data_IF_165111574874
#
_entry.id   IF_165111574874
#
_cell.length_a   1.000
_cell.length_b   1.000
_cell.length_c   1.000
_cell.angle_alpha   90.00
_cell.angle_beta   90.00
_cell.angle_gamma   90.00
#
_symmetry.space_group_name_H-M   'P 1'
#
loop_
_entity.id
_entity.type
_entity.pdbx_description
1 polymer ?
#
# COMPACT_ATOMS: atom_id res chain seq x y z
N UNK A 1 7.03 -14.59 -3.52
CA UNK A 1 8.24 -14.38 -4.58
C UNK A 1 9.03 -13.60 -4.35
N UNK A 2 9.69 -13.30 -3.56
CA UNK A 2 10.84 -12.11 -3.76
C UNK A 2 11.58 -11.76 -5.11
N UNK A 3 11.23 -10.65 -5.63
CA UNK A 3 11.94 -10.20 -6.65
C UNK A 3 14.05 -9.92 -6.31
N UNK A 4 14.58 -10.07 -7.61
CA UNK A 4 15.72 -10.11 -7.20
C UNK A 4 16.06 -7.89 -7.53
N UNK A 5 17.10 -7.84 -6.88
CA UNK A 5 17.09 -6.23 -7.60
C UNK A 5 17.47 -6.01 -9.08
N UNK A 6 18.28 -6.93 -9.74
CA UNK A 6 18.34 -6.93 -11.31
C UNK A 6 16.89 -7.14 -11.99
N UNK A 7 15.85 -7.77 -11.28
CA UNK A 7 14.43 -7.81 -12.07
C UNK A 7 13.56 -6.87 -11.55
N UNK A 8 13.38 -6.13 -10.66
CA UNK A 8 13.07 -4.50 -10.44
C UNK A 8 13.53 -3.79 -11.25
N UNK A 9 14.93 -3.58 -11.20
CA UNK A 9 15.52 -2.38 -12.40
C UNK A 9 15.28 -2.83 -13.71
N UNK A 10 14.96 -4.20 -14.17
CA UNK A 10 14.54 -4.27 -15.15
C UNK A 10 13.24 -4.24 -15.56
N UNK A 11 12.02 -4.87 -14.41
CA UNK A 11 10.70 -4.38 -15.00
C UNK A 11 10.56 -2.89 -14.79
N UNK A 12 11.76 -1.50 -14.25
CA UNK A 12 11.45 -0.42 -14.30
C UNK A 12 11.50 -0.04 -15.46
N UNK A 13 12.52 -0.10 -16.09
CA UNK A 13 12.56 0.06 -17.52
C UNK A 13 11.55 -0.20 -18.49
N UNK A 14 11.63 -1.97 -18.62
CA UNK A 14 10.17 -2.50 -19.35
C UNK A 14 9.14 -1.51 -19.65
N UNK A 15 8.38 -1.75 -18.37
CA UNK A 15 7.33 -0.92 -18.50
C UNK A 15 7.72 1.15 -17.87
N UNK A 16 8.94 1.46 -18.49
CA UNK A 16 8.37 3.13 -18.28
C UNK A 16 8.50 3.77 -17.27
N UNK A 17 8.77 3.27 -16.16
CA UNK A 17 8.95 3.88 -14.89
C UNK A 17 9.85 4.89 -14.75
N UNK A 18 9.62 6.10 -14.70
CA UNK A 18 9.91 7.30 -14.10
C UNK A 18 10.23 7.55 -12.76
N UNK A 19 8.93 7.19 -11.84
CA UNK A 19 8.97 7.45 -10.41
C UNK A 19 8.97 6.25 -9.71
N UNK A 20 9.79 6.52 -8.48
CA UNK A 20 9.01 5.41 -7.60
C UNK A 20 8.56 5.77 -6.41
N UNK A 21 7.92 5.35 -5.39
CA UNK A 21 6.97 5.66 -4.99
C UNK A 21 7.93 4.34 -3.21
N UNK A 22 8.83 4.70 -2.15
CA UNK A 22 8.96 4.52 -1.23
C UNK A 22 8.31 4.43 -0.01
N UNK A 23 6.89 3.52 0.32
CA UNK A 23 5.95 3.77 0.80
C UNK A 23 6.41 3.32 2.43
N UNK A 24 5.91 3.68 3.57
CA UNK A 24 5.76 3.19 4.71
C UNK A 24 4.48 3.65 5.47
N UNK A 25 4.24 3.22 6.60
CA UNK A 25 3.48 3.35 7.43
C UNK A 25 3.62 4.37 9.13
N UNK A 26 3.32 5.25 8.79
CA UNK A 26 2.99 5.90 10.47
C UNK A 26 2.40 5.19 11.70
N UNK A 27 2.70 5.80 13.07
CA UNK A 27 2.20 4.49 14.13
C UNK A 27 0.56 5.04 14.02
N UNK A 28 -0.07 5.92 13.42
CA UNK A 28 -1.73 6.27 13.07
C UNK A 28 -1.86 5.09 11.96
N UNK A 29 -1.22 4.14 11.23
CA UNK A 29 -1.47 3.33 9.85
C UNK A 29 -1.86 4.30 9.37
N UNK A 30 -1.19 5.50 9.29
CA UNK A 30 -1.32 6.44 7.80
C UNK A 30 -0.16 5.87 6.67
N UNK A 31 -0.40 5.60 5.68
CA UNK A 31 0.71 5.37 5.02
C UNK A 31 1.24 7.07 3.93
N UNK A 32 2.55 6.83 4.33
CA UNK A 32 3.40 8.06 3.69
C UNK A 32 4.22 7.49 2.74
N UNK A 33 5.18 8.12 1.85
CA UNK A 33 5.41 8.01 0.98
C UNK A 33 7.06 9.38 0.76
N UNK A 34 8.40 8.40 0.08
CA UNK A 34 9.24 9.05 -0.64
C UNK A 34 8.96 9.01 -1.96
N UNK A 35 8.93 10.03 -3.15
CA UNK A 35 8.92 9.90 -4.16
C UNK A 35 10.33 9.90 -4.92
N UNK A 36 11.08 8.89 -5.60
CA UNK A 36 12.57 9.31 -6.38
C UNK A 36 12.13 9.05 -7.51
N UNK A 37 12.51 9.89 -8.43
CA UNK A 37 13.01 9.38 -9.99
C UNK A 37 13.87 8.00 -10.23
N UNK A 38 13.54 6.91 -11.20
CA UNK A 38 14.12 5.76 -11.67
C UNK A 38 15.76 5.80 -11.68
N UNK A 39 16.18 6.83 -11.65
CA UNK A 39 17.57 7.40 -11.86
C UNK A 39 18.13 6.93 -9.69
N UNK A 40 17.35 7.02 -9.20
CA UNK A 40 17.92 6.93 -7.78
C UNK A 40 17.28 5.48 -7.16
N UNK A 41 16.32 4.82 -8.40
CA UNK A 41 16.19 3.68 -7.96
C UNK A 41 17.34 2.11 -7.38
N UNK A 42 18.30 2.59 -7.62
CA UNK A 42 19.35 1.50 -7.79
C UNK A 42 20.11 1.44 -6.51
N UNK A 43 20.07 2.67 -5.69
CA UNK A 43 20.13 3.26 -4.91
C UNK A 43 19.64 3.35 -3.35
N UNK A 44 18.44 3.16 -3.57
CA UNK A 44 17.35 3.23 -2.94
C UNK A 44 17.77 1.24 -2.63
N UNK A 45 17.68 0.54 -3.80
CA UNK A 45 17.53 -0.81 -3.43
C UNK A 45 18.90 -1.32 -2.66
N UNK A 46 20.04 -0.58 -3.04
CA UNK A 46 20.96 -0.52 -1.76
C UNK A 46 20.16 -0.43 -0.43
N UNK A 47 19.69 0.13 -0.09
CA UNK A 47 19.29 0.69 1.18
C UNK A 47 19.63 2.15 1.81
N UNK A 48 20.24 2.87 0.77
CA UNK A 48 20.62 4.31 0.93
C UNK A 48 19.97 5.40 0.85
N UNK A 49 18.34 5.01 0.83
CA UNK A 49 17.52 6.24 0.59
C UNK A 49 17.22 7.08 2.09
N UNK A 50 17.56 8.03 2.42
CA UNK A 50 17.40 8.19 4.13
C UNK A 50 16.08 9.51 3.71
N UNK A 51 15.41 9.58 4.79
CA UNK A 51 14.47 10.73 5.05
C UNK A 51 14.83 11.34 6.25
N UNK A 52 13.84 12.36 6.63
CA UNK A 52 13.36 12.90 7.84
C UNK A 52 12.52 12.30 8.90
N UNK A 53 12.86 11.75 9.51
CA UNK A 53 11.90 11.20 10.49
C UNK A 53 11.23 11.71 11.54
N UNK A 54 11.44 13.61 11.58
CA UNK A 54 11.13 13.88 13.22
C UNK A 54 9.83 14.86 12.39
N UNK A 55 9.42 14.45 11.06
CA UNK A 55 8.25 14.79 10.33
C UNK A 55 7.00 13.56 10.47
N UNK A 56 7.16 12.74 11.15
CA UNK A 56 6.59 11.38 11.21
C UNK A 56 5.76 11.77 12.57
N UNK A 57 4.26 11.42 12.46
CA UNK A 57 3.62 11.30 13.60
C UNK A 57 4.24 10.28 14.55
N UNK A 58 4.57 10.17 15.52
CA UNK A 58 5.02 9.00 16.18
C UNK A 58 6.26 8.62 16.22
N UNK A 59 6.85 8.97 15.41
CA UNK A 59 8.33 9.09 15.61
C UNK A 59 9.02 10.61 16.53
N UNK A 60 10.25 9.39 17.07
CA UNK A 60 10.71 10.33 18.50
C UNK A 60 11.43 11.73 17.95
N UNK A 61 11.88 12.46 19.09
CA UNK A 61 12.04 13.97 18.77
C UNK A 61 13.14 14.46 17.99
N UNK A 62 13.27 15.27 17.50
CA UNK A 62 14.30 15.90 16.99
C UNK A 62 16.04 15.26 16.85
N UNK A 63 16.50 14.47 17.69
CA UNK A 63 17.70 14.24 17.88
C UNK A 63 17.64 13.27 16.91
N UNK A 64 16.98 12.79 16.09
CA UNK A 64 16.59 11.06 15.42
C UNK A 64 16.17 11.86 13.71
N UNK A 65 16.34 12.93 13.11
CA UNK A 65 16.48 13.29 11.94
C UNK A 65 16.58 12.61 11.04
N UNK A 66 17.53 11.91 10.89
CA UNK A 66 17.93 11.07 9.73
C UNK A 66 17.77 9.54 9.90
N UNK A 67 16.92 9.59 8.95
CA UNK A 67 16.57 7.81 8.92
C UNK A 67 16.79 6.86 7.62
N UNK A 68 16.30 5.52 7.34
CA UNK A 68 16.68 4.89 6.64
C UNK A 68 15.67 4.45 6.15
N UNK A 69 14.98 4.47 4.54
CA UNK A 69 14.44 3.09 4.17
C UNK A 69 14.85 2.06 3.48
N UNK A 70 14.27 0.61 3.81
CA UNK A 70 14.94 -0.76 3.07
C UNK A 70 13.61 -1.28 2.98
N UNK A 71 13.69 -1.47 1.11
CA UNK A 71 12.61 -1.41 0.41
C UNK A 71 12.82 -2.68 0.55
N UNK A 72 11.39 -3.31 0.70
CA UNK A 72 11.04 -5.12 0.76
C UNK A 72 10.64 -5.48 -0.67
N UNK A 73 11.44 -6.29 -1.49
CA UNK A 73 11.41 -6.60 -3.32
C UNK A 73 10.02 -6.98 -3.10
N UNK A 74 9.64 -7.97 -2.38
CA UNK A 74 8.48 -8.28 -2.63
C UNK A 74 7.27 -7.66 -3.02
N UNK A 75 7.41 -6.57 -2.40
CA UNK A 75 6.04 -5.59 -2.78
C UNK A 75 6.66 -4.70 -3.93
N UNK A 76 7.37 -4.81 -4.73
CA UNK A 76 7.06 -4.17 -5.90
C UNK A 76 5.80 -4.76 -6.94
N UNK A 77 5.63 -3.00 -7.01
CA UNK A 77 4.22 -3.06 -8.00
C UNK A 77 4.29 -1.59 -8.50
N UNK A 78 4.23 -2.02 -10.43
CA UNK A 78 3.58 -0.44 -10.99
C UNK A 78 2.29 -0.25 -10.87
N UNK A 79 2.00 1.24 -10.86
CA UNK A 79 0.65 1.77 -10.82
C UNK A 79 -0.07 1.66 -11.81
N UNK A 80 -1.41 0.85 -12.07
CA UNK A 80 -1.89 0.34 -13.35
C UNK A 80 -2.90 1.88 -13.96
N UNK A 81 -3.23 2.54 -12.93
CA UNK A 81 -3.47 3.58 -13.19
C UNK A 81 -3.56 4.87 -14.49
N UNK A 82 -1.82 4.44 -14.35
CA UNK A 82 -1.04 5.50 -15.24
C UNK A 82 -0.51 5.25 -16.95
N UNK A 83 -1.15 4.28 -17.23
CA UNK A 83 -0.30 3.83 -18.11
C UNK A 83 -0.16 5.13 -19.23
N UNK A 84 -1.28 5.50 -19.54
CA UNK A 84 -1.29 6.52 -20.88
C UNK A 84 -0.55 8.03 -20.39
N UNK A 85 0.05 7.79 -19.37
CA UNK A 85 0.97 8.82 -19.04
C UNK A 85 2.29 8.58 -19.72
N UNK A 86 3.42 9.43 -20.26
CA UNK A 86 4.88 9.11 -20.80
C UNK A 86 5.90 8.78 -19.64
N UNK A 87 4.85 8.20 -18.39
CA UNK A 87 6.01 8.65 -16.96
C UNK A 87 5.19 7.75 -15.76
N UNK A 88 5.46 6.03 -15.93
CA UNK A 88 4.88 5.00 -15.03
C UNK A 88 5.32 5.45 -13.67
N UNK A 89 4.61 5.25 -12.70
CA UNK A 89 4.86 4.59 -11.16
C UNK A 89 4.84 3.72 -10.80
N UNK A 90 5.67 3.19 -10.01
CA UNK A 90 6.01 2.03 -9.57
C UNK A 90 6.16 2.40 -7.56
N UNK A 91 5.86 1.40 -6.85
CA UNK A 91 5.94 1.33 -5.34
C UNK A 91 7.28 0.45 -5.05
N UNK A 92 7.73 0.33 -4.06
CA UNK A 92 7.95 -0.87 -3.12
C UNK A 92 7.82 0.11 -1.28
N UNK A 93 7.04 -1.14 -0.61
CA UNK A 93 6.78 -0.89 1.21
C UNK A 93 8.39 -0.78 1.14
N UNK A 94 8.73 -0.05 2.18
CA UNK A 94 9.91 0.32 2.87
C UNK A 94 9.62 -0.08 4.42
N UNK A 95 10.70 -0.77 5.32
CA UNK A 95 11.00 -0.67 6.41
C UNK A 95 11.68 0.44 7.42
N UNK A 96 11.77 1.07 8.21
CA UNK A 96 12.10 1.89 8.73
C UNK A 96 13.70 1.30 9.24
N UNK A 97 14.46 1.97 9.30
CA UNK A 97 15.82 1.90 9.93
C UNK A 97 16.65 3.53 11.00
N UNK A 98 17.07 3.09 11.57
CA UNK A 98 17.39 3.75 12.46
C UNK A 98 18.54 4.80 11.62
N UNK A 99 19.35 5.73 12.27
CA UNK A 99 20.47 6.61 11.63
C UNK A 99 21.70 5.98 11.38
N UNK A 100 22.14 4.51 11.95
CA UNK A 100 23.19 3.60 11.96
C UNK A 100 22.85 2.78 10.31
N UNK A 101 22.06 2.85 9.66
CA UNK A 101 21.60 2.18 8.55
C UNK A 101 21.62 0.65 8.78
N UNK A 102 21.41 -0.04 10.42
CA UNK A 102 21.65 -1.49 10.00
C UNK A 102 20.53 -1.92 11.68
N UNK A 103 19.86 -1.24 12.54
CA UNK A 103 19.02 -1.49 13.65
C UNK A 103 17.67 -0.75 12.91
N UNK A 104 16.46 -1.98 12.89
CA UNK A 104 15.57 -1.79 12.55
C UNK A 104 14.68 -0.65 13.50
N UNK A 105 14.19 0.44 13.36
CA UNK A 105 13.04 1.31 13.79
C UNK A 105 12.32 0.41 14.84
N UNK A 106 12.64 1.00 16.07
CA UNK A 106 10.63 0.16 16.86
C UNK A 106 9.43 0.89 17.09
N UNK A 107 9.78 1.91 16.55
CA UNK A 107 8.74 3.16 15.98
C UNK A 107 8.08 2.73 14.71
N UNK A 108 8.55 1.63 13.89
CA UNK A 108 7.60 1.71 12.97
C UNK A 108 6.67 0.34 13.15
N UNK A 109 5.39 0.16 12.75
CA UNK A 109 4.44 -1.01 13.04
C UNK A 109 4.78 -1.70 11.96
N UNK A 110 5.40 -1.86 10.68
CA UNK A 110 5.73 -3.36 9.74
C UNK A 110 6.79 -3.82 11.04
N UNK A 111 8.05 -3.19 11.35
CA UNK A 111 8.76 -3.80 12.05
C UNK A 111 8.56 -4.54 13.09
N UNK A 112 7.53 -4.22 14.17
CA UNK A 112 6.44 -4.58 15.32
C UNK A 112 6.05 -5.80 14.53
N UNK A 113 5.18 -5.61 13.81
CA UNK A 113 4.39 -6.96 13.22
C UNK A 113 5.49 -8.05 12.79
N UNK A 114 6.54 -7.58 12.17
CA UNK A 114 7.54 -8.60 11.57
C UNK A 114 8.16 -9.42 13.07
N UNK A 115 8.57 -8.49 13.83
CA UNK A 115 9.09 -9.64 15.38
C UNK A 115 7.79 -10.03 15.70
N UNK A 116 6.87 -9.89 15.46
CA UNK A 116 5.64 -10.98 16.37
C UNK A 116 5.56 -12.26 15.69
N UNK A 117 5.93 -11.72 14.23
CA UNK A 117 5.16 -13.10 13.63
C UNK A 117 6.19 -14.37 13.19
N UNK A 118 7.96 -13.63 13.15
CA UNK A 118 9.19 -13.92 13.81
C UNK A 118 8.83 -14.91 15.34
N UNK A 119 8.64 -14.43 15.86
CA UNK A 119 8.20 -15.20 17.38
C UNK A 119 7.42 -15.96 17.33
N UNK A 120 6.03 -15.93 16.64
CA UNK A 120 4.88 -16.94 16.53
C UNK A 120 5.73 -17.89 15.34
N UNK A 121 6.73 -18.09 14.82
CA UNK A 121 7.48 -18.75 13.93
C UNK A 121 8.29 -19.50 14.89
N UNK A 122 9.24 -19.13 15.68
CA UNK A 122 10.18 -19.52 16.52
C UNK A 122 9.14 -20.74 17.41
N UNK A 123 7.91 -20.71 17.76
CA UNK A 123 6.85 -21.47 18.43
C UNK A 123 6.16 -22.49 17.31
N UNK A 124 6.70 -22.41 16.12
CA UNK A 124 6.11 -23.26 14.96
C UNK A 124 4.62 -23.26 14.73
N UNK A 125 4.57 -21.68 14.41
CA UNK A 125 3.16 -21.29 14.18
C UNK A 125 3.01 -20.62 13.06
N UNK A 126 1.98 -20.71 11.62
CA UNK A 126 2.30 -19.57 11.07
C UNK A 126 0.72 -18.53 11.50
N UNK A 127 0.81 -17.63 10.59
CA UNK A 127 -0.51 -16.62 10.45
C UNK A 127 -0.91 -16.09 9.49
N UNK A 128 -1.97 -16.59 9.17
CA UNK A 128 -2.76 -16.07 7.94
C UNK A 128 -4.06 -14.96 8.61
N UNK A 129 -3.91 -14.07 7.47
CA UNK A 129 -5.24 -12.74 7.55
C UNK A 129 -5.96 -12.64 6.49
N UNK A 130 -7.59 -12.46 6.84
CA UNK A 130 -8.57 -12.32 5.88
C UNK A 130 -8.86 -11.27 5.65
N UNK A 131 -8.79 -9.85 5.74
CA UNK A 131 -9.45 -8.53 6.06
C UNK A 131 -10.91 -8.43 4.89
N UNK A 132 -11.79 -7.82 5.92
CA UNK A 132 -13.11 -7.24 5.04
C UNK A 132 -12.89 -5.94 5.19
N UNK A 133 -12.19 -5.61 4.30
CA UNK A 133 -12.07 -3.80 4.14
C UNK A 133 -13.27 -3.34 3.43
N UNK A 134 -14.70 -2.98 4.90
CA UNK A 134 -15.54 -2.13 4.16
C UNK A 134 -15.35 -0.78 3.85
N UNK A 135 -16.01 0.45 3.05
CA UNK A 135 -15.38 1.41 2.86
C UNK A 135 -16.86 2.19 1.84
N UNK A 136 -16.83 3.43 1.96
CA UNK A 136 -17.96 4.55 1.92
C UNK A 136 -17.50 5.20 0.37
N UNK A 137 -18.75 5.43 -0.59
CA UNK A 137 -18.36 6.63 -1.86
C UNK A 137 -19.30 7.45 -1.81
N UNK A 138 -18.50 8.64 -1.40
CA UNK A 138 -19.46 10.27 -1.25
C UNK A 138 -18.99 10.50 -2.43
N UNK A 139 -19.97 11.33 -2.82
CA UNK A 139 -19.99 12.62 -4.39
C UNK A 139 -18.65 13.62 -3.20
N UNK A 140 -18.05 14.17 -4.17
CA UNK A 140 -17.25 15.43 -4.41
C UNK A 140 -18.38 16.94 -4.92
N UNK A 141 -17.76 17.83 -4.10
CA UNK A 141 -18.49 19.31 -5.06
C UNK A 141 -17.99 19.40 -6.04
N UNK A 142 -18.34 21.10 -6.39
CA UNK A 142 -17.78 21.19 -7.63
C UNK A 142 -15.68 21.95 -7.80
N UNK A 143 -15.58 22.34 -6.11
CA UNK A 143 -14.15 22.21 -6.10
C UNK A 143 -13.50 20.83 -5.78
N UNK A 144 -14.32 19.98 -6.05
CA UNK A 144 -13.65 18.51 -5.74
C UNK A 144 -13.52 18.02 -4.52
N UNK A 145 -13.98 18.77 -3.20
CA UNK A 145 -14.18 18.32 -1.64
C UNK A 145 -15.08 17.61 -1.52
N UNK A 146 -15.16 16.38 -0.63
CA UNK A 146 -16.02 15.13 -0.15
C UNK A 146 -17.17 15.94 0.37
N UNK A 147 -17.72 15.50 0.15
CA UNK A 147 -19.85 15.39 0.77
C UNK A 147 -19.88 14.65 1.81
N UNK A 148 -21.16 15.13 2.37
CA UNK A 148 -22.18 13.94 2.81
C UNK A 148 -23.01 13.13 2.40
N UNK A 149 -23.00 13.23 0.85
CA UNK A 149 -24.08 12.63 0.38
C UNK A 149 -23.15 11.38 -0.58
N UNK A 150 -23.89 10.37 -0.20
CA UNK A 150 -23.62 8.94 -0.83
C UNK A 150 -23.82 9.20 -2.82
N UNK A 151 -23.35 8.13 -3.41
CA UNK A 151 -23.85 7.82 -4.99
C UNK A 151 -24.93 7.65 -5.01
N UNK A 152 -25.52 6.67 -3.60
CA UNK A 152 -27.01 5.89 -4.22
C UNK A 152 -28.21 5.82 -2.90
N UNK A 153 -28.63 4.95 -2.70
CA UNK A 153 -29.53 4.00 -1.65
C UNK A 153 -29.71 2.80 -1.93
N UNK A 154 -28.86 2.22 -2.28
CA UNK A 154 -28.92 0.65 -2.30
C UNK A 154 -28.35 0.02 -1.14
N UNK A 155 -29.06 -1.00 -0.68
CA UNK A 155 -28.33 -1.91 0.04
C UNK A 155 -27.88 -3.37 -0.23
N UNK A 156 -27.47 -4.32 0.49
CA UNK A 156 -26.97 -5.23 1.04
C UNK A 156 -26.86 -6.19 -0.42
N UNK A 157 -26.08 -6.72 -1.92
CA UNK A 157 -26.30 -7.28 -2.45
C UNK A 157 -27.35 -6.29 -3.87
N UNK A 158 -27.79 -5.67 -3.57
CA UNK A 158 -28.94 -4.99 -4.70
C UNK A 158 -27.85 -4.18 -6.04
N UNK A 159 -28.35 -4.65 -7.48
CA UNK A 159 -27.84 -4.86 -8.72
C UNK A 159 -28.48 -3.48 -8.83
N UNK A 160 -27.75 -2.69 -10.09
CA UNK A 160 -28.09 -1.63 -10.91
C UNK A 160 -29.77 -1.86 -11.30
N UNK A 161 -29.87 -0.56 -11.20
CA UNK A 161 -30.01 0.96 -11.47
C UNK A 161 -30.37 1.44 -9.66
N UNK A 162 -30.09 0.39 -8.83
CA UNK A 162 -29.97 1.22 -7.67
C UNK A 162 -28.54 1.20 -6.87
N UNK A 163 -27.65 0.54 -7.12
CA UNK A 163 -26.37 0.22 -6.86
C UNK A 163 -25.29 1.21 -8.42
N UNK A 164 -24.93 2.34 -7.85
CA UNK A 164 -24.66 3.88 -8.36
C UNK A 164 -22.69 2.79 -8.24
N UNK A 165 -21.63 2.33 -7.73
CA UNK A 165 -20.87 2.26 -7.15
C UNK A 165 -20.69 0.90 -8.25
N UNK A 166 -20.86 0.16 -8.44
CA UNK A 166 -20.89 -1.07 -9.63
C UNK A 166 -19.44 -0.83 -10.47
N UNK A 167 -19.52 -0.08 -11.05
CA UNK A 167 -18.26 0.54 -11.73
C UNK A 167 -17.09 1.02 -11.25
N UNK A 168 -17.10 1.55 -9.90
CA UNK A 168 -16.08 2.16 -9.35
C UNK A 168 -15.83 1.00 -8.72
N UNK A 169 -16.36 -0.18 -8.14
CA UNK A 169 -15.90 -0.92 -7.96
C UNK A 169 -15.06 -2.08 -8.58
N UNK A 170 -16.05 -2.29 -10.05
CA UNK A 170 -15.12 -3.20 -10.83
C UNK A 170 -13.58 -2.66 -11.45
N UNK A 171 -13.44 -0.89 -11.34
CA UNK A 171 -12.20 -0.80 -11.95
C UNK A 171 -10.97 -0.55 -10.63
N UNK A 172 -11.69 -0.55 -9.36
CA UNK A 172 -11.14 -0.87 -7.88
C UNK A 172 -10.25 -2.70 -8.36
N UNK A 173 -11.28 -3.32 -8.64
CA UNK A 173 -11.17 -4.74 -8.73
C UNK A 173 -10.02 -5.45 -9.83
N UNK A 174 -10.44 -4.68 -10.98
CA UNK A 174 -9.08 -4.88 -12.18
C UNK A 174 -7.94 -3.58 -12.01
N UNK A 175 -7.51 -3.04 -11.05
CA UNK A 175 -6.42 -2.03 -10.61
C UNK A 175 -5.61 -2.98 -9.38
N UNK A 176 -6.71 -3.98 -8.28
CA UNK A 176 -5.96 -4.94 -7.51
C UNK A 176 -5.43 -5.99 -7.97
N UNK A 177 -6.26 -6.75 -8.72
CA UNK A 177 -5.86 -8.07 -9.91
C UNK A 177 -4.99 -7.64 -10.74
N UNK A 178 -4.40 -6.00 -11.27
CA UNK A 178 -2.66 -5.94 -12.49
C UNK A 178 -1.84 -5.47 -10.98
N UNK A 179 -2.22 -5.50 -10.00
CA UNK A 179 -1.54 -5.42 -9.00
C UNK A 179 -0.77 -6.86 -7.99
N UNK A 180 -1.90 -8.12 -8.38
CA UNK A 180 -1.26 -9.46 -8.03
C UNK A 180 -2.30 -9.68 -6.59
N UNK A 181 -3.25 -8.97 -7.05
CA UNK A 181 -4.42 -9.32 -5.63
C UNK A 181 -5.12 -10.40 -6.23
N UNK A 182 -5.47 -11.38 -5.59
CA UNK A 182 -6.60 -12.38 -5.94
C UNK A 182 -7.65 -11.93 -5.13
N UNK A 183 -8.58 -11.19 -6.05
CA UNK A 183 -9.79 -10.60 -5.83
C UNK A 183 -11.25 -11.76 -5.61
N UNK A 184 -11.85 -11.98 -4.84
CA UNK A 184 -12.46 -13.15 -4.13
C UNK A 184 -14.16 -12.55 -4.96
N UNK A 185 -14.55 -11.55 -4.45
CA UNK A 185 -16.14 -11.09 -4.23
C UNK A 185 -15.68 -9.30 -4.41
N UNK A 186 -16.86 -8.87 -4.73
CA UNK A 186 -17.26 -7.65 -4.73
C UNK A 186 -18.86 -6.99 -4.50
N UNK A 187 -19.38 -6.38 -3.42
CA UNK A 187 -21.03 -6.28 -3.67
C UNK A 187 -20.94 -5.20 -2.69
N UNK A 188 -22.43 -4.23 -2.81
CA UNK A 188 -22.30 -3.37 -2.33
C UNK A 188 -22.99 -3.86 -0.46
N UNK A 189 -22.55 -3.45 0.27
CA UNK A 189 -23.23 -3.38 1.73
C UNK A 189 -24.58 -3.44 2.26
N UNK A 190 -24.67 -3.51 3.63
CA UNK A 190 -26.12 -2.96 3.96
C UNK A 190 -26.20 -1.15 3.94
N UNK A 191 -25.43 -0.73 4.48
CA UNK A 191 -25.51 0.80 4.31
C UNK A 191 -25.87 1.67 2.73
N UNK A 192 -26.12 2.89 2.93
CA UNK A 192 -26.54 3.82 1.23
C UNK A 192 -24.76 3.75 1.31
N UNK A 193 -24.60 3.47 0.07
CA UNK A 193 -23.04 3.78 -0.53
C UNK A 193 -22.31 3.15 -0.10
N UNK A 194 -22.28 1.79 0.48
CA UNK A 194 -21.47 0.97 1.34
C UNK A 194 -20.95 0.15 0.42
N UNK A 195 -19.88 -0.27 0.32
CA UNK A 195 -19.12 -1.33 -0.09
C UNK A 195 -18.20 -2.29 0.34
N UNK A 196 -17.70 -3.40 -0.21
CA UNK A 196 -16.76 -4.29 0.08
C UNK A 196 -16.56 -4.86 -1.17
N UNK A 197 -15.25 -5.16 -0.83
CA UNK A 197 -14.31 -6.14 -2.12
C UNK A 197 -12.90 -6.81 -1.16
N UNK A 198 -13.31 -7.90 -1.16
CA UNK A 198 -12.90 -9.08 -0.53
C UNK A 198 -11.82 -9.99 -1.43
N UNK A 199 -10.66 -10.21 -0.63
CA UNK A 199 -9.50 -10.55 -1.66
C UNK A 199 -9.23 -11.93 -0.61
N UNK A 200 -8.60 -12.76 -1.23
CA UNK A 200 -7.68 -14.14 -0.45
C UNK A 200 -7.37 -13.94 0.77
N UNK A 201 -7.09 -13.92 1.58
CA UNK A 201 -6.66 -14.48 2.85
C UNK A 201 -4.97 -14.82 2.10
N UNK A 202 -4.07 -14.22 3.35
CA UNK A 202 -2.23 -14.15 3.05
C UNK A 202 -2.20 -14.34 4.55
N UNK A 203 -0.29 -14.72 3.97
CA UNK A 203 0.52 -14.30 5.40
C UNK A 203 0.42 -12.94 6.23
N UNK A 204 0.64 -12.55 7.10
CA UNK A 204 0.06 -11.87 7.79
C UNK A 204 1.10 -10.67 7.28
N UNK A 205 2.06 -10.15 7.13
CA UNK A 205 3.26 -9.47 6.40
C UNK A 205 2.51 -9.20 4.99
N UNK A 206 2.14 -9.60 4.21
CA UNK A 206 1.98 -9.64 2.84
C UNK A 206 0.62 -8.77 2.81
N UNK A 207 -0.33 -9.59 4.01
CA UNK A 207 -2.13 -9.05 4.01
C UNK A 207 -2.54 -7.83 4.37
N UNK A 208 -0.88 -7.18 5.31
CA UNK A 208 -0.84 -6.17 5.67
C UNK A 208 -0.83 -4.87 4.78
N UNK A 209 0.32 -5.33 3.48
CA UNK A 209 1.18 -4.98 2.31
C UNK A 209 0.27 -4.30 1.86
#
# INVERSE_FOLDING_TARGET
MSYTKEEILREARENGVEFVRLQFTDLFGKMKNVAITVSQLEKALDNKCMFDGSSIDGFVRIDESDMYLHPDFSTWAVFPWRKHLNAQTARLICSVYTADNVTPFEGDPRNVLQKVVDEAAEMGYGFNVGPECEFFLFKLDEDGRPTLETGDKAGYFDLNPIDHGENCRRDICLALEEMGYTVEASHHEVAPGQHEIDFQFGEVMLTAD
#
